data_IF_471123239155
#
_entry.id   IF_471123239155
#
_cell.length_a   1.000
_cell.length_b   1.000
_cell.length_c   1.000
_cell.angle_alpha   90.00
_cell.angle_beta   90.00
_cell.angle_gamma   90.00
#
_symmetry.space_group_name_H-M   'P 1'
#
loop_
_entity.id
_entity.type
_entity.pdbx_description
1 polymer ?
#
# COMPACT_ATOMS: atom_id res chain seq x y z
N UNK A 1 -0.43 14.01 -20.91
CA UNK A 1 0.61 13.44 -20.82
C UNK A 1 0.36 12.09 -19.34
N UNK A 2 0.40 10.46 -19.39
CA UNK A 2 0.21 10.05 -18.73
C UNK A 2 1.70 9.29 -17.86
N UNK A 3 2.52 10.07 -17.25
CA UNK A 3 3.38 9.45 -16.53
C UNK A 3 3.26 8.03 -15.11
N UNK A 4 3.11 7.17 -15.94
CA UNK A 4 3.23 5.88 -15.20
C UNK A 4 4.39 6.05 -14.64
N UNK A 5 4.55 6.66 -13.07
CA UNK A 5 6.41 6.33 -12.52
C UNK A 5 6.99 4.77 -12.90
N UNK A 6 8.01 5.02 -13.22
CA UNK A 6 8.65 4.23 -13.92
C UNK A 6 9.17 3.28 -12.48
N UNK A 7 8.58 1.65 -13.49
CA UNK A 7 9.04 0.75 -12.28
C UNK A 7 10.61 0.56 -12.46
N UNK A 8 11.53 1.50 -11.20
CA UNK A 8 12.44 1.15 -10.85
C UNK A 8 13.03 -0.20 -10.83
N UNK A 9 13.74 -0.77 -11.87
CA UNK A 9 14.69 -1.91 -11.79
C UNK A 9 15.72 -2.03 -10.66
N UNK A 10 15.17 -1.90 -9.68
CA UNK A 10 16.14 -2.17 -8.42
C UNK A 10 16.90 -3.77 -8.90
N UNK A 11 18.60 -3.65 -8.27
CA UNK A 11 19.19 -4.92 -8.36
C UNK A 11 19.05 -6.07 -6.82
N UNK A 12 18.68 -5.23 -6.01
CA UNK A 12 18.16 -5.65 -4.64
C UNK A 12 17.05 -5.97 -4.93
N UNK A 13 16.43 -7.40 -4.46
CA UNK A 13 15.36 -8.12 -4.51
C UNK A 13 14.46 -7.81 -3.49
N UNK A 14 15.39 -7.35 -2.54
CA UNK A 14 14.10 -7.05 -1.41
C UNK A 14 13.87 -6.05 -1.63
N UNK A 15 14.47 -4.95 -2.27
CA UNK A 15 13.31 -3.18 -2.71
C UNK A 15 12.59 -3.79 -3.56
N UNK A 16 13.14 -4.50 -4.46
CA UNK A 16 11.82 -5.59 -5.64
C UNK A 16 10.41 -5.62 -5.23
N UNK A 17 10.56 -6.46 -3.81
CA UNK A 17 9.47 -7.10 -3.93
C UNK A 17 8.86 -5.88 -2.58
N UNK A 18 9.51 -5.79 -1.90
CA UNK A 18 8.83 -4.14 -0.86
C UNK A 18 8.20 -3.05 -1.73
N UNK A 19 8.64 -2.91 -2.58
CA UNK A 19 8.38 -1.92 -3.39
C UNK A 19 7.03 -2.46 -4.21
N UNK A 20 7.30 -3.18 -5.11
CA UNK A 20 5.74 -3.92 -5.92
C UNK A 20 4.84 -4.09 -4.82
N UNK A 21 4.81 -4.39 -3.35
CA UNK A 21 3.76 -4.85 -2.82
C UNK A 21 3.07 -3.40 -2.62
N UNK A 22 3.97 -2.55 -1.54
CA UNK A 22 3.35 -1.57 -1.63
C UNK A 22 3.11 -0.40 -2.79
N UNK A 23 3.48 -0.67 -4.28
CA UNK A 23 2.66 -0.04 -5.26
C UNK A 23 1.04 -0.78 -5.12
N UNK A 24 1.25 -1.98 -5.29
CA UNK A 24 -0.14 -2.53 -5.12
C UNK A 24 -0.94 -2.04 -3.95
N UNK A 25 -0.60 -2.21 -2.69
CA UNK A 25 -1.35 -1.80 -1.64
C UNK A 25 -1.97 -0.32 -1.61
N UNK A 26 -1.17 1.10 -2.59
CA UNK A 26 -1.41 1.83 -2.79
C UNK A 26 -2.41 2.36 -3.31
N UNK A 27 -2.03 1.51 -4.64
CA UNK A 27 -3.39 1.20 -5.69
C UNK A 27 -4.89 1.06 -5.07
N UNK A 28 -4.80 -0.14 -4.42
CA UNK A 28 -5.85 -0.40 -3.50
C UNK A 28 -6.09 0.70 -2.35
N UNK A 29 -5.34 1.55 -1.98
CA UNK A 29 -5.74 2.81 -1.10
C UNK A 29 -6.50 3.89 -1.56
N UNK A 30 -5.70 4.00 -2.91
CA UNK A 30 -6.46 5.34 -3.59
C UNK A 30 -7.83 4.50 -4.73
N UNK A 31 -8.12 3.26 -4.84
CA UNK A 31 -8.97 2.93 -4.90
C UNK A 31 -10.34 2.85 -4.36
N UNK A 32 -10.19 3.11 -2.58
CA UNK A 32 -10.87 3.09 -1.54
C UNK A 32 -10.73 4.25 -1.30
N UNK A 33 -10.48 5.45 -1.70
CA UNK A 33 -10.14 6.79 -1.22
C UNK A 33 -10.01 6.71 0.23
N UNK A 34 -8.87 5.98 0.26
CA UNK A 34 -7.92 5.61 1.58
C UNK A 34 -8.85 5.94 2.35
N UNK A 35 -9.88 4.64 2.12
CA UNK A 35 -11.07 3.98 3.51
C UNK A 35 -11.81 5.66 4.02
N UNK A 36 -12.47 6.58 3.17
CA UNK A 36 -13.28 7.63 3.50
C UNK A 36 -14.34 7.64 3.79
N UNK A 37 -14.58 8.60 4.21
CA UNK A 37 -16.29 8.49 4.73
C UNK A 37 -17.32 8.08 3.64
N UNK A 38 -16.93 8.82 2.52
CA UNK A 38 -17.84 7.80 1.41
C UNK A 38 -17.88 6.26 1.05
N UNK A 39 -16.29 6.07 1.12
CA UNK A 39 -16.16 4.55 0.99
C UNK A 39 -16.73 3.72 1.90
N UNK A 40 -16.89 4.19 3.18
CA UNK A 40 -17.26 3.31 4.29
C UNK A 40 -19.13 3.63 4.47
N UNK A 41 -19.71 4.83 3.93
CA UNK A 41 -21.04 5.01 3.07
C UNK A 41 -21.32 3.45 2.04
N UNK A 42 -21.06 4.04 1.29
CA UNK A 42 -21.25 2.88 0.19
C UNK A 42 -20.76 1.62 0.60
N UNK A 43 -20.05 0.77 0.87
CA UNK A 43 -19.70 -0.51 1.89
C UNK A 43 -21.06 -0.71 2.70
N UNK A 44 -21.51 0.00 3.57
CA UNK A 44 -22.75 0.17 4.31
C UNK A 44 -23.94 -0.06 3.70
N UNK A 45 -23.89 0.37 2.19
CA UNK A 45 -25.17 0.18 1.56
C UNK A 45 -25.14 -0.63 0.93
N UNK A 46 -24.01 -1.62 0.85
CA UNK A 46 -23.81 -2.89 0.05
C UNK A 46 -23.46 -2.88 -1.63
N UNK A 47 -22.85 -1.60 -1.85
CA UNK A 47 -22.51 -1.08 -3.43
C UNK A 47 -21.11 -2.34 -3.55
N UNK A 48 -21.32 -2.93 -4.76
CA UNK A 48 -20.52 -4.11 -4.77
C UNK A 48 -19.12 -3.53 -5.72
N UNK A 49 -18.75 -2.05 -6.38
CA UNK A 49 -17.82 -2.28 -6.36
C UNK A 49 -16.86 -1.68 -5.18
N UNK A 50 -18.03 -1.32 -4.26
CA UNK A 50 -17.00 -0.65 -2.83
C UNK A 50 -16.48 -1.91 -2.37
N UNK A 51 -18.06 -2.70 -2.23
CA UNK A 51 -17.03 -3.79 -1.28
C UNK A 51 -15.96 -4.67 -2.04
N UNK A 52 -15.94 -4.56 -3.51
CA UNK A 52 -14.68 -5.24 -3.97
C UNK A 52 -13.63 -4.50 -3.54
N UNK A 53 -13.64 -3.40 -4.08
CA UNK A 53 -12.11 -2.56 -3.44
C UNK A 53 -11.84 -2.39 -2.49
N UNK A 54 -13.01 -2.97 -1.57
CA UNK A 54 -12.47 -3.09 -0.20
C UNK A 54 -11.98 -4.74 -0.14
N UNK A 55 -12.02 -5.18 -0.48
CA UNK A 55 -11.25 -6.86 -0.20
C UNK A 55 -10.46 -6.39 -1.13
N UNK A 56 -10.14 -6.06 -2.40
CA UNK A 56 -8.70 -6.35 -2.48
C UNK A 56 -7.73 -5.57 -1.50
N UNK A 57 -8.18 -4.19 -1.18
CA UNK A 57 -7.34 -3.88 -0.64
C UNK A 57 -7.21 -4.36 0.91
N UNK A 58 -7.90 -5.10 1.95
CA UNK A 58 -7.54 -5.84 2.28
C UNK A 58 -6.83 -6.90 2.02
N UNK A 59 -7.05 -7.55 1.04
CA UNK A 59 -5.91 -8.81 0.32
C UNK A 59 -4.34 -7.92 0.48
N UNK A 60 -4.09 -7.13 -0.35
CA UNK A 60 -3.47 -6.72 -0.63
C UNK A 60 -2.69 -5.75 0.92
N UNK A 61 -2.97 -5.39 2.03
CA UNK A 61 -2.79 -5.17 3.39
C UNK A 61 -1.97 -6.32 3.96
N UNK A 62 -2.63 -7.62 4.05
CA UNK A 62 -2.06 -8.83 4.45
C UNK A 62 -1.30 -9.18 3.44
N UNK A 63 -0.87 -9.50 2.02
CA UNK A 63 0.14 -9.54 1.02
C UNK A 63 1.23 -8.60 1.43
N UNK A 64 1.10 -7.68 1.96
CA UNK A 64 2.44 -6.32 1.97
C UNK A 64 3.16 -6.97 3.22
N UNK A 65 1.71 -7.08 4.59
CA UNK A 65 2.08 -7.57 5.54
C UNK A 65 3.20 -9.14 5.84
N UNK A 66 2.80 -9.79 5.06
CA UNK A 66 3.24 -10.65 4.81
C UNK A 66 4.85 -11.04 4.13
N UNK A 67 5.44 -9.78 3.07
CA UNK A 67 6.57 -9.93 2.68
C UNK A 67 7.05 -8.77 3.78
N UNK A 68 7.05 -7.90 4.23
CA UNK A 68 7.49 -6.96 4.95
C UNK A 68 7.89 -7.90 6.57
N UNK A 69 7.58 -8.47 7.10
CA UNK A 69 7.65 -9.79 7.66
C UNK A 69 8.62 -10.85 7.40
N UNK A 70 8.69 -11.13 5.71
CA UNK A 70 9.74 -12.16 5.79
C UNK A 70 11.02 -11.93 6.66
N UNK A 71 11.78 -10.77 6.47
CA UNK A 71 13.12 -10.21 7.31
C UNK A 71 13.31 -9.09 7.43
N UNK A 72 14.16 -8.61 8.63
CA UNK A 72 14.52 -7.62 9.19
C UNK A 72 14.89 -6.77 7.99
N UNK A 73 15.61 -7.22 7.12
CA UNK A 73 16.07 -6.51 5.77
C UNK A 73 14.76 -5.47 4.90
N UNK A 74 13.90 -6.65 5.09
CA UNK A 74 12.07 -6.21 4.27
C UNK A 74 11.69 -5.31 5.29
N UNK A 75 12.30 -5.00 6.46
CA UNK A 75 11.52 -4.35 7.42
C UNK A 75 12.41 -2.74 7.42
N UNK A 76 13.77 -2.80 7.56
CA UNK A 76 14.29 -2.14 7.22
C UNK A 76 14.24 -1.22 5.77
N UNK A 77 14.05 -1.73 4.86
CA UNK A 77 13.62 -1.30 3.06
C UNK A 77 12.26 -0.39 3.82
N UNK A 78 11.79 -0.75 3.82
CA UNK A 78 10.52 -0.65 4.33
C UNK A 78 10.51 0.95 5.16
N UNK A 79 10.90 1.18 6.02
CA UNK A 79 11.38 2.42 6.72
C UNK A 79 12.31 3.39 5.58
N UNK A 80 13.28 2.87 5.20
CA UNK A 80 13.67 4.08 4.14
C UNK A 80 12.78 4.36 2.99
N UNK A 81 11.96 3.49 2.63
CA UNK A 81 11.34 3.69 1.60
C UNK A 81 10.18 5.25 2.19
N UNK A 82 9.63 4.65 3.13
CA UNK A 82 9.08 5.59 4.02
C UNK A 82 9.64 6.85 3.93
N UNK A 83 10.60 6.99 4.93
CA UNK A 83 11.61 8.19 4.91
C UNK A 83 11.87 8.45 3.71
N UNK A 84 11.77 8.27 2.73
CA UNK A 84 11.82 8.79 1.07
C UNK A 84 10.53 9.49 0.53
N UNK A 85 9.76 9.09 1.08
CA UNK A 85 8.20 10.24 0.56
C UNK A 85 7.88 11.13 1.53
N UNK A 86 7.42 12.33 0.90
CA UNK A 86 7.14 13.77 0.84
C UNK A 86 6.10 13.33 1.92
N UNK A 87 6.36 14.32 2.96
CA UNK A 87 5.43 14.41 4.84
C UNK A 87 4.00 14.27 4.13
N UNK A 88 3.36 14.22 3.83
CA UNK A 88 1.72 14.84 3.04
C UNK A 88 1.52 13.16 2.50
N UNK A 89 2.40 12.90 1.46
CA UNK A 89 1.97 11.30 0.92
C UNK A 89 2.47 10.65 2.14
N UNK A 90 3.19 10.51 3.02
CA UNK A 90 3.81 9.81 4.33
C UNK A 90 2.19 9.53 5.63
N UNK A 91 1.82 11.19 5.28
CA UNK A 91 0.44 10.97 6.47
C UNK A 91 -0.76 10.06 5.34
N UNK A 92 -1.04 10.31 4.37
CA UNK A 92 -2.31 9.66 3.51
C UNK A 92 -1.61 8.07 3.39
N UNK A 93 -0.68 7.50 2.57
CA UNK A 93 -0.86 6.46 2.88
C UNK A 93 -0.33 5.64 4.25
N UNK A 94 0.72 6.22 5.23
CA UNK A 94 0.39 5.24 6.79
C UNK A 94 1.04 3.77 6.11
N UNK A 95 1.70 3.69 5.83
CA UNK A 95 2.66 2.87 5.34
C UNK A 95 3.55 1.89 6.85
N UNK A 96 3.52 3.01 7.84
CA UNK A 96 4.28 2.47 8.84
C UNK A 96 3.64 1.72 9.72
N UNK A 97 2.41 1.89 9.74
CA UNK A 97 1.09 0.95 9.88
C UNK A 97 1.14 -0.72 9.42
N UNK A 98 2.23 -1.12 8.76
CA UNK A 98 2.44 -2.28 8.07
C UNK A 98 3.17 -3.38 8.73
N UNK A 99 4.06 -2.27 9.81
CA UNK A 99 5.16 -2.51 11.00
C UNK A 99 4.61 -3.53 12.44
N UNK A 100 3.42 -2.30 12.55
CA UNK A 100 2.48 -3.04 13.70
C UNK A 100 1.85 -4.34 13.92
N UNK A 101 2.46 -5.25 14.66
CA UNK A 101 2.19 -6.73 14.39
C UNK A 101 0.96 -6.81 14.95
#
# INVERSE_FOLDING_TARGET
>A
MNDIPFVTFTSDPVEGEVSQALALYKIALIKTNYRSFWHRLLCKLKDKEALENERLLVKQERTCRDIINQSDEHREMLKTLIGQQPPDIRQRDQFSQLLNT
#
